data_IF_684683854221
#
_entry.id   IF_684683854221
#
_cell.length_a   1.000
_cell.length_b   1.000
_cell.length_c   1.000
_cell.angle_alpha   90.00
_cell.angle_beta   90.00
_cell.angle_gamma   90.00
#
_symmetry.space_group_name_H-M   'P 1'
#
loop_
_entity.id
_entity.type
_entity.pdbx_description
1 polymer ?
#
# COMPACT_ATOMS: atom_id res chain seq x y z
N UNK A 1 -20.54 38.53 3.22
CA UNK A 1 -20.27 37.42 1.52
C UNK A 1 -19.60 36.09 2.59
N UNK A 2 -20.87 34.38 1.91
CA UNK A 2 -20.35 33.50 2.86
C UNK A 2 -19.37 32.85 1.85
N UNK A 3 -18.60 32.92 2.28
CA UNK A 3 -17.17 31.80 1.98
C UNK A 3 -17.84 30.03 1.36
N UNK A 4 -18.53 29.98 0.37
CA UNK A 4 -19.03 28.70 0.06
C UNK A 4 -17.47 27.93 -0.04
N UNK A 5 -17.08 27.09 1.05
CA UNK A 5 -15.99 26.27 0.71
C UNK A 5 -16.80 24.82 -0.27
N UNK A 6 -16.13 24.79 -1.25
CA UNK A 6 -16.54 23.87 -2.37
C UNK A 6 -16.82 22.54 -1.58
N UNK A 7 -16.93 21.34 -2.38
CA UNK A 7 -17.08 20.33 -1.55
C UNK A 7 -15.37 20.10 -1.13
N UNK A 8 -14.91 20.01 0.03
CA UNK A 8 -13.55 19.59 0.13
C UNK A 8 -13.08 18.17 -0.21
N UNK A 9 -12.14 18.97 -0.95
CA UNK A 9 -11.61 17.48 -2.21
C UNK A 9 -10.73 17.29 -1.77
N UNK A 10 -10.83 15.22 -1.02
CA UNK A 10 -9.00 15.35 -0.54
C UNK A 10 -8.66 14.67 -1.21
N UNK A 11 -7.35 14.63 -0.75
CA UNK A 11 -6.01 14.19 -1.94
C UNK A 11 -5.91 12.82 -1.02
N UNK A 12 -5.61 12.06 -2.46
CA UNK A 12 -4.55 10.90 -2.62
C UNK A 12 -3.12 10.96 -3.13
N UNK A 13 -2.14 11.45 -2.59
CA UNK A 13 -1.03 11.45 -3.25
C UNK A 13 -0.63 10.34 -3.80
N UNK A 14 -0.18 9.78 -4.98
CA UNK A 14 -0.20 8.58 -5.57
C UNK A 14 1.19 8.39 -6.64
N UNK A 15 2.18 7.47 -6.42
CA UNK A 15 3.03 6.84 -7.50
C UNK A 15 3.46 5.69 -7.27
N UNK A 16 3.23 5.28 -8.27
CA UNK A 16 4.05 3.70 -9.02
C UNK A 16 4.76 3.97 -10.10
N UNK A 17 5.68 3.28 -9.86
CA UNK A 17 6.61 3.17 -11.07
C UNK A 17 7.71 1.68 -10.96
N UNK A 18 8.31 1.37 -11.83
CA UNK A 18 9.64 0.48 -12.31
C UNK A 18 10.43 1.08 -12.51
N UNK A 19 11.53 0.73 -11.66
CA UNK A 19 12.48 0.96 -10.96
C UNK A 19 13.54 0.58 -12.86
N UNK A 20 14.97 0.67 -12.61
CA UNK A 20 15.94 0.56 -13.24
C UNK A 20 16.10 -0.76 -13.29
N UNK A 21 16.17 -1.32 -11.90
CA UNK A 21 16.43 -2.86 -11.93
C UNK A 21 15.09 -3.52 -11.96
N UNK A 22 13.92 -3.21 -12.70
CA UNK A 22 12.70 -3.87 -12.94
C UNK A 22 11.81 -4.46 -11.56
N UNK A 23 12.50 -3.76 -10.58
CA UNK A 23 11.60 -3.72 -8.79
C UNK A 23 10.59 -2.45 -9.25
N UNK A 24 9.59 -3.32 -8.16
CA UNK A 24 8.61 -1.58 -8.27
C UNK A 24 8.56 -1.14 -6.98
N UNK A 25 8.44 -0.01 -7.18
CA UNK A 25 8.14 1.20 -6.09
C UNK A 25 6.71 1.52 -6.02
N UNK A 26 5.98 1.27 -5.09
CA UNK A 26 4.86 2.35 -5.04
C UNK A 26 4.61 2.92 -3.87
N UNK A 27 4.15 4.08 -3.93
CA UNK A 27 3.61 4.99 -2.71
C UNK A 27 2.22 5.68 -2.33
N UNK A 28 1.21 5.37 -1.78
CA UNK A 28 -0.04 6.29 -1.66
C UNK A 28 0.10 6.66 -0.02
N UNK A 29 -0.10 8.01 -0.13
CA UNK A 29 -0.87 9.06 1.12
C UNK A 29 -1.52 9.56 1.18
N UNK A 30 -2.07 10.17 2.38
CA UNK A 30 -3.42 10.83 2.80
C UNK A 30 -3.12 11.62 4.26
N UNK A 31 -3.26 13.19 4.21
CA UNK A 31 -3.03 13.30 6.00
C UNK A 31 -4.42 13.55 6.41
N UNK A 32 -4.65 12.95 7.73
CA UNK A 32 -5.80 13.25 8.39
C UNK A 32 -5.39 14.36 9.48
N UNK A 33 -6.20 15.16 10.01
CA UNK A 33 -6.22 16.16 11.33
C UNK A 33 -5.31 15.55 12.30
N UNK A 34 -4.43 16.01 12.98
CA UNK A 34 -3.62 16.08 13.90
C UNK A 34 -4.31 15.76 15.62
N UNK A 35 -5.87 15.96 15.53
CA UNK A 35 -6.54 15.65 16.56
C UNK A 35 -7.42 13.74 16.76
N UNK A 36 -6.42 13.83 15.50
CA UNK A 36 -6.83 11.74 14.97
C UNK A 36 -5.66 11.14 15.62
N UNK A 37 -4.17 11.99 15.92
CA UNK A 37 -2.94 11.26 16.15
C UNK A 37 -3.24 10.18 17.45
N UNK A 38 -4.03 10.61 18.14
CA UNK A 38 -3.89 9.36 19.31
C UNK A 38 -4.80 8.12 19.06
N UNK A 39 -5.52 8.21 18.21
CA UNK A 39 -6.46 7.38 17.79
C UNK A 39 -5.38 5.85 16.41
N UNK A 40 -4.30 6.45 16.53
CA UNK A 40 -3.72 5.84 14.97
C UNK A 40 -2.13 5.42 15.60
N UNK A 41 -2.26 4.35 14.95
CA UNK A 41 -0.76 3.87 14.51
C UNK A 41 -0.37 2.70 13.86
N UNK A 42 0.87 2.45 13.42
CA UNK A 42 1.09 1.62 11.97
C UNK A 42 0.20 0.10 12.20
N UNK A 43 0.23 -0.23 13.20
CA UNK A 43 -0.76 -1.77 13.26
C UNK A 43 -1.82 -1.53 13.26
N UNK A 44 -2.36 -0.25 13.64
CA UNK A 44 -4.02 0.31 13.33
C UNK A 44 -4.04 0.47 11.64
N UNK A 45 -3.01 0.84 10.81
CA UNK A 45 -3.12 0.93 9.44
C UNK A 45 -3.06 -0.87 8.78
N UNK A 46 -2.12 -1.22 9.65
CA UNK A 46 -2.15 -3.00 9.20
C UNK A 46 -3.15 -3.46 9.32
N UNK A 47 -3.69 -3.65 10.66
CA UNK A 47 -5.01 -4.88 10.97
C UNK A 47 -5.99 -3.98 10.29
N UNK A 48 -6.31 -2.39 9.82
CA UNK A 48 -7.25 -2.17 8.90
C UNK A 48 -6.97 -2.39 6.96
N UNK A 49 -5.71 -2.41 7.16
CA UNK A 49 -5.56 -2.83 5.45
C UNK A 49 -6.21 -4.44 5.58
N UNK A 50 -5.15 -5.44 6.22
CA UNK A 50 -6.10 -7.42 5.99
C UNK A 50 -7.42 -6.85 6.00
N UNK A 51 -8.50 -6.19 7.17
CA UNK A 51 -9.35 -6.27 7.13
C UNK A 51 -10.17 -5.96 5.55
N UNK A 52 -9.42 -4.86 4.85
CA UNK A 52 -9.84 -4.32 3.66
C UNK A 52 -9.44 -5.10 2.90
N UNK A 53 -8.32 -5.76 2.31
CA UNK A 53 -7.99 -6.71 1.61
C UNK A 53 -9.20 -7.70 1.41
N UNK A 54 -9.97 -8.18 2.80
CA UNK A 54 -10.72 -9.54 2.97
C UNK A 54 -11.63 -9.05 2.52
N UNK A 55 -12.62 -8.05 3.15
CA UNK A 55 -13.62 -6.99 2.09
C UNK A 55 -13.88 -7.32 0.96
N UNK A 56 -13.01 -6.17 0.53
CA UNK A 56 -12.65 -5.83 -1.00
C UNK A 56 -12.74 -6.52 -1.62
N UNK A 57 -11.67 -7.79 -1.58
CA UNK A 57 -11.73 -9.43 -2.87
C UNK A 57 -12.30 -10.08 -2.03
N UNK A 58 -13.94 -9.67 -1.66
CA UNK A 58 -14.48 -10.83 -1.07
C UNK A 58 -14.30 -11.95 -0.67
N UNK A 59 -13.46 -11.93 0.52
CA UNK A 59 -12.66 -12.98 0.74
C UNK A 59 -11.81 -13.82 -0.46
N UNK A 60 -11.92 -13.65 -1.53
CA UNK A 60 -11.08 -14.26 -1.75
C UNK A 60 -9.40 -14.21 -2.04
N UNK A 61 -8.99 -12.88 -1.57
CA UNK A 61 -7.85 -13.05 -1.05
C UNK A 61 -7.90 -13.20 0.18
N UNK A 62 -7.34 -14.01 1.31
CA UNK A 62 -7.33 -14.04 2.70
C UNK A 62 -6.09 -14.15 3.12
N UNK A 63 -6.25 -12.66 4.40
CA UNK A 63 -4.92 -12.45 4.99
C UNK A 63 -4.87 -13.53 6.08
N UNK A 64 -4.00 -14.07 6.51
CA UNK A 64 -3.60 -14.97 7.73
C UNK A 64 -2.25 -15.06 8.20
N UNK A 65 -2.78 -14.18 9.63
CA UNK A 65 -1.82 -13.76 10.28
C UNK A 65 -1.18 -15.10 11.05
N UNK A 66 0.23 -15.04 11.11
CA UNK A 66 0.93 -15.68 12.10
C UNK A 66 2.09 -15.54 12.62
N UNK A 67 2.84 -16.80 13.67
CA UNK A 67 3.71 -15.83 14.16
C UNK A 67 5.07 -16.47 13.96
N UNK A 68 4.75 -16.50 12.30
CA UNK A 68 6.16 -16.67 11.46
C UNK A 68 5.74 -15.81 10.11
N UNK A 69 4.72 -14.57 10.38
CA UNK A 69 4.54 -13.68 9.65
C UNK A 69 3.07 -13.41 8.92
N UNK A 70 2.96 -12.85 7.92
CA UNK A 70 1.38 -12.85 6.85
C UNK A 70 1.38 -13.16 5.78
N UNK A 71 0.49 -14.46 5.52
CA UNK A 71 0.27 -14.53 3.69
C UNK A 71 -0.71 -13.89 3.74
N UNK A 72 -1.12 -13.56 2.16
CA UNK A 72 -1.98 -13.43 1.49
C UNK A 72 -2.76 -14.48 0.62
N UNK A 73 -3.26 -15.02 1.01
CA UNK A 73 -3.74 -16.71 0.17
C UNK A 73 -5.06 -16.81 -0.52
N UNK A 74 -5.39 -17.41 -1.37
CA UNK A 74 -5.96 -17.52 -2.34
C UNK A 74 -7.54 -18.42 -1.62
N UNK A 75 -8.40 -18.33 -1.34
CA UNK A 75 -9.35 -18.51 -0.93
C UNK A 75 -9.53 -20.00 -1.46
N UNK A 76 -9.84 -21.08 -0.90
CA UNK A 76 -9.85 -22.57 -0.97
C UNK A 76 -8.75 -23.28 -1.15
N UNK A 77 -7.85 -22.61 -0.76
CA UNK A 77 -6.01 -23.20 -1.18
C UNK A 77 -5.25 -23.02 -0.66
N UNK A 78 -4.59 -23.74 -0.13
CA UNK A 78 -2.64 -23.39 0.71
C UNK A 78 -1.74 -22.18 -0.03
N UNK A 79 -2.37 -22.02 -1.34
CA UNK A 79 -1.58 -21.06 -1.66
C UNK A 79 -1.17 -19.66 -1.24
N UNK A 80 -0.30 -18.77 -1.37
CA UNK A 80 0.05 -17.66 -1.25
C UNK A 80 0.12 -17.22 -2.29
N UNK A 81 0.01 -16.09 -2.18
CA UNK A 81 0.02 -14.87 -3.61
C UNK A 81 1.13 -14.18 -3.19
N UNK A 82 1.47 -14.02 -2.00
CA UNK A 82 2.69 -13.14 -1.50
C UNK A 82 2.58 -13.48 0.08
N UNK A 83 3.87 -13.58 0.61
CA UNK A 83 4.16 -13.90 2.11
C UNK A 83 5.08 -12.93 2.62
N UNK A 84 4.94 -12.89 3.77
CA UNK A 84 5.84 -11.55 4.63
C UNK A 84 6.40 -12.28 5.71
N UNK A 85 7.91 -11.49 6.51
CA UNK A 85 8.03 -12.03 8.03
C UNK A 85 7.10 -11.38 8.77
N UNK A 86 7.40 -11.55 9.79
CA UNK A 86 6.42 -10.85 11.02
C UNK A 86 6.77 -9.34 10.75
N UNK A 87 6.08 -8.76 11.11
CA UNK A 87 6.03 -6.83 11.09
C UNK A 87 7.33 -6.49 11.60
N UNK A 88 8.04 -5.72 11.83
CA UNK A 88 8.96 -4.85 12.04
C UNK A 88 9.19 -3.31 12.35
N UNK A 89 8.52 -2.94 13.65
CA UNK A 89 8.07 -1.43 14.24
C UNK A 89 9.54 -1.13 14.25
N UNK A 90 9.40 0.18 13.49
CA UNK A 90 10.01 1.22 13.82
C UNK A 90 10.03 2.65 14.26
N UNK A 91 10.10 3.24 15.34
CA UNK A 91 9.21 4.40 15.85
C UNK A 91 10.21 5.68 16.03
N UNK A 92 9.66 6.92 15.98
CA UNK A 92 11.00 7.93 16.44
C UNK A 92 9.97 8.88 17.14
N UNK A 93 10.85 10.19 16.79
CA UNK A 93 9.71 11.37 17.51
C UNK A 93 8.96 11.84 16.64
N UNK A 94 7.55 11.80 16.33
CA UNK A 94 6.29 12.19 15.52
C UNK A 94 6.51 11.11 14.16
N UNK A 95 7.23 9.87 14.21
CA UNK A 95 6.86 9.01 13.02
C UNK A 95 6.59 7.58 13.74
N UNK A 96 6.29 6.56 12.69
CA UNK A 96 6.09 5.69 13.31
C UNK A 96 5.95 4.76 12.05
N UNK A 97 6.64 3.68 12.04
CA UNK A 97 6.59 2.92 10.91
C UNK A 97 6.60 1.48 11.16
N UNK A 98 5.69 0.33 10.52
CA UNK A 98 5.73 -1.19 10.97
C UNK A 98 5.55 -1.60 9.40
N UNK A 99 7.20 -2.17 9.13
CA UNK A 99 7.80 -3.01 7.40
C UNK A 99 7.49 -4.44 7.62
N UNK A 100 6.86 -4.98 6.82
CA UNK A 100 6.62 -6.29 6.56
C UNK A 100 7.49 -6.64 5.49
N UNK A 101 8.76 -7.68 5.70
CA UNK A 101 9.59 -7.85 4.63
C UNK A 101 9.02 -9.17 3.27
N UNK A 102 8.70 -9.27 2.28
CA UNK A 102 8.28 -9.74 1.63
C UNK A 102 9.17 -11.07 1.62
N UNK A 103 8.64 -12.50 1.64
CA UNK A 103 9.80 -13.46 1.86
C UNK A 103 9.51 -14.98 1.13
N UNK A 104 8.23 -14.70 -0.07
CA UNK A 104 7.86 -15.61 -0.72
C UNK A 104 6.32 -15.47 -1.69
N UNK A 105 6.10 -16.40 -2.34
CA UNK A 105 4.87 -16.52 -2.95
C UNK A 105 5.26 -16.19 -4.12
N UNK A 106 3.59 -16.63 -4.65
CA UNK A 106 3.41 -17.20 -6.19
C UNK A 106 3.28 -16.07 -6.92
N UNK A 107 3.43 -14.49 -6.49
CA UNK A 107 3.48 -13.34 -7.49
C UNK A 107 4.86 -12.66 -7.66
N UNK A 108 5.67 -13.49 -6.60
CA UNK A 108 6.93 -12.75 -6.71
C UNK A 108 7.61 -13.63 -7.16
N UNK A 109 9.18 -12.57 -7.88
CA UNK A 109 10.31 -14.20 -8.11
C UNK A 109 11.19 -14.70 -7.05
N UNK A 110 10.99 -15.85 -7.58
CA UNK A 110 11.82 -16.77 -6.58
C UNK A 110 13.49 -17.01 -5.72
N UNK A 111 14.51 -15.93 -6.87
CA UNK A 111 15.49 -15.24 -6.08
C UNK A 111 15.55 -13.90 -5.80
N UNK A 112 14.15 -13.28 -5.52
CA UNK A 112 14.17 -12.14 -5.16
C UNK A 112 13.00 -11.85 -3.70
N UNK A 113 13.13 -12.93 -3.28
CA UNK A 113 11.71 -13.17 -2.34
C UNK A 113 12.26 -11.84 -0.95
N UNK A 114 13.27 -11.67 -0.81
CA UNK A 114 13.77 -11.30 0.71
C UNK A 114 13.76 -9.67 0.25
N UNK A 115 13.80 -9.15 -1.21
CA UNK A 115 14.15 -7.48 -1.04
C UNK A 115 13.00 -6.49 -0.93
N UNK A 116 11.99 -7.11 -1.59
CA UNK A 116 10.17 -6.32 -1.09
C UNK A 116 10.01 -5.95 0.19
N UNK A 117 9.10 -4.52 0.56
CA UNK A 117 9.18 -4.45 1.77
C UNK A 117 8.07 -3.67 1.45
N UNK A 118 6.78 -4.27 2.16
CA UNK A 118 5.54 -3.21 2.56
C UNK A 118 5.58 -2.42 3.92
N UNK A 119 5.43 -1.27 3.68
CA UNK A 119 5.51 -0.16 5.08
C UNK A 119 3.88 0.41 5.28
N UNK A 120 3.72 0.36 6.25
CA UNK A 120 2.53 1.40 7.08
C UNK A 120 3.42 2.35 7.63
N UNK A 121 3.26 3.94 7.36
CA UNK A 121 3.60 4.59 8.30
C UNK A 121 2.72 5.74 8.82
N UNK A 122 3.16 6.51 9.81
CA UNK A 122 2.29 7.20 10.35
C UNK A 122 3.33 8.85 10.15
N UNK A 123 3.57 9.58 9.89
CA UNK A 123 4.16 11.02 10.00
C UNK A 123 3.54 12.17 10.19
N UNK A 124 3.86 12.73 11.68
CA UNK A 124 3.27 13.95 11.79
C UNK A 124 3.71 15.07 11.33
N UNK A 125 3.21 15.65 10.28
CA UNK A 125 3.45 17.06 9.96
C UNK A 125 2.71 18.44 10.07
N UNK A 126 3.33 19.73 9.86
CA UNK A 126 2.10 21.03 9.82
C UNK A 126 0.82 20.80 9.59
N UNK A 127 0.77 20.16 8.60
CA UNK A 127 -0.62 19.76 7.84
C UNK A 127 -1.61 18.77 8.83
N UNK A 128 -0.71 17.73 9.51
CA UNK A 128 -1.82 16.79 10.44
C UNK A 128 -0.96 15.49 10.28
N UNK A 129 -1.67 14.50 10.30
CA UNK A 129 -1.13 13.35 10.69
C UNK A 129 -0.74 12.41 9.25
N UNK A 130 0.23 12.30 8.20
CA UNK A 130 0.02 11.63 7.12
C UNK A 130 0.12 10.08 7.44
N UNK A 131 -0.69 9.91 6.25
CA UNK A 131 -0.73 7.81 6.41
C UNK A 131 0.01 7.32 5.59
N UNK A 132 0.66 6.74 4.87
CA UNK A 132 1.52 6.29 4.24
C UNK A 132 1.41 4.77 3.47
N UNK A 133 1.16 4.27 2.85
CA UNK A 133 1.49 2.79 2.33
C UNK A 133 2.16 2.71 1.50
N UNK A 134 3.50 2.38 2.01
CA UNK A 134 4.70 2.08 0.78
C UNK A 134 4.93 0.67 0.46
N UNK A 135 4.93 0.51 -0.91
CA UNK A 135 5.68 -0.85 -1.37
C UNK A 135 7.35 -0.39 -2.30
N UNK A 136 8.29 -0.88 -1.87
CA UNK A 136 9.61 -0.91 -1.96
C UNK A 136 10.35 -1.89 -2.44
N UNK A 137 11.10 -1.84 -3.97
CA UNK A 137 11.87 -3.27 -4.40
C UNK A 137 11.48 -4.93 -4.34
N UNK A 138 9.67 -4.67 -4.88
CA UNK A 138 9.07 -5.66 -4.98
C UNK A 138 8.94 -6.25 -6.53
N UNK A 139 9.75 -7.39 -6.29
CA UNK A 139 10.07 -8.19 -8.12
C UNK A 139 8.84 -9.00 -8.29
N UNK A 140 7.78 -8.85 -9.25
CA UNK A 140 6.91 -9.16 -9.36
C UNK A 140 7.52 -9.85 -10.48
N UNK A 141 6.51 -11.59 -10.17
CA UNK A 141 6.74 -13.30 -11.08
C UNK A 141 6.66 -12.49 -12.68
N UNK A 142 5.47 -11.38 -12.76
CA UNK A 142 4.59 -11.39 -14.15
C UNK A 142 6.29 -10.55 -14.91
N UNK A 143 6.87 -9.97 -14.11
CA UNK A 143 7.76 -8.90 -14.89
C UNK A 143 9.12 -10.61 -15.27
N UNK A 144 9.04 -10.95 -14.84
CA UNK A 144 10.45 -12.50 -14.69
C UNK A 144 11.64 -12.14 -14.73
N UNK A 145 12.28 -10.82 -15.08
CA UNK A 145 13.65 -10.55 -15.02
C UNK A 145 14.02 -9.13 -14.79
N UNK A 146 15.30 -8.70 -14.70
CA UNK A 146 15.88 -7.06 -14.76
C UNK A 146 15.29 -6.76 -16.07
N UNK A 147 15.21 -7.61 -17.52
CA UNK A 147 14.80 -6.18 -18.47
C UNK A 147 13.48 -7.16 -19.22
N UNK A 148 12.32 -7.04 -18.57
CA UNK A 148 10.80 -7.86 -18.96
C UNK A 148 10.64 -7.27 -20.25
N UNK A 149 10.02 -7.80 -21.14
CA UNK A 149 9.25 -7.79 -22.47
C UNK A 149 8.60 -6.67 -22.41
N UNK A 150 7.97 -5.86 -23.51
CA UNK A 150 7.07 -4.89 -23.25
C UNK A 150 5.44 -5.38 -23.05
N UNK A 151 5.57 -6.95 -23.46
CA UNK A 151 4.29 -7.54 -23.20
C UNK A 151 3.83 -8.14 -21.69
N UNK A 152 5.33 -8.61 -21.28
CA UNK A 152 4.92 -8.84 -19.31
C UNK A 152 4.90 -7.44 -18.44
N UNK A 153 5.31 -6.56 -19.15
CA UNK A 153 5.68 -5.03 -18.44
C UNK A 153 3.79 -4.60 -18.99
N UNK A 154 3.10 -5.09 -19.97
CA UNK A 154 1.68 -4.37 -19.77
C UNK A 154 0.89 -5.36 -19.18
N UNK A 155 1.01 -6.78 -19.48
CA UNK A 155 0.20 -7.63 -18.63
C UNK A 155 0.34 -7.06 -17.09
N UNK A 156 1.49 -6.99 -16.62
CA UNK A 156 1.58 -6.74 -15.45
C UNK A 156 1.27 -5.15 -15.02
N UNK A 157 1.08 -4.19 -15.46
CA UNK A 157 0.26 -2.74 -15.26
C UNK A 157 -1.17 -3.16 -15.51
N UNK A 158 -1.51 -3.50 -16.23
CA UNK A 158 -3.01 -3.87 -16.27
C UNK A 158 -3.48 -5.10 -15.41
N UNK A 159 -2.84 -6.05 -14.46
CA UNK A 159 -3.17 -6.65 -13.73
C UNK A 159 -2.57 -6.53 -12.18
N UNK A 160 -1.47 -6.58 -11.44
CA UNK A 160 -1.22 -6.22 -10.46
C UNK A 160 -1.03 -4.90 -10.20
N UNK A 161 -0.34 -4.27 -10.76
CA UNK A 161 -0.17 -3.03 -10.70
C UNK A 161 -1.61 -1.90 -10.49
N UNK A 162 -2.56 -2.24 -11.28
CA UNK A 162 -3.89 -1.46 -11.18
C UNK A 162 -4.47 -1.68 -10.05
N UNK A 163 -4.70 -3.24 -10.14
CA UNK A 163 -5.35 -3.63 -8.96
C UNK A 163 -4.99 -3.43 -7.68
N UNK A 164 -3.30 -3.39 -7.49
CA UNK A 164 -2.77 -2.28 -6.35
C UNK A 164 -3.09 -1.13 -5.60
N UNK A 165 -2.99 -0.50 -7.43
CA UNK A 165 -3.15 0.87 -6.96
C UNK A 165 -4.83 1.54 -6.59
N UNK A 166 -5.99 0.76 -7.04
CA UNK A 166 -7.03 0.64 -6.76
C UNK A 166 -7.36 0.51 -5.20
N UNK A 167 -6.46 -0.51 -4.89
CA UNK A 167 -6.87 -1.41 -3.35
C UNK A 167 -6.52 0.03 -2.88
N UNK A 168 -4.89 0.14 -2.84
CA UNK A 168 -4.40 1.30 -1.61
C UNK A 168 -5.11 2.21 -1.11
N UNK A 169 -5.61 3.19 -2.50
CA UNK A 169 -6.02 4.33 -3.06
C UNK A 169 -7.74 4.14 -2.38
N UNK A 170 -8.40 2.78 -2.72
CA UNK A 170 -9.60 2.73 -2.18
C UNK A 170 -9.83 2.56 -0.43
N UNK A 171 -8.62 1.72 0.09
CA UNK A 171 -8.27 2.04 1.52
C UNK A 171 -7.95 3.06 2.51
N UNK A 172 -7.25 3.73 1.67
CA UNK A 172 -6.56 5.15 2.52
C UNK A 172 -8.10 6.02 2.33
N UNK A 173 -8.79 6.48 1.27
CA UNK A 173 -10.22 7.03 1.61
C UNK A 173 -11.25 6.48 2.26
N UNK A 174 -11.63 4.84 2.55
CA UNK A 174 -11.69 4.61 3.53
C UNK A 174 -10.91 4.68 5.14
N UNK A 175 -10.01 4.72 5.04
CA UNK A 175 -9.47 5.13 6.48
C UNK A 175 -9.80 6.27 6.84
N UNK A 176 -10.23 7.44 5.65
CA UNK A 176 -9.87 8.42 5.94
C UNK A 176 -11.57 8.75 6.36
N UNK A 177 -12.13 8.62 5.70
CA UNK A 177 -13.87 8.80 6.30
C UNK A 177 -14.15 8.27 7.66
N UNK A 178 -13.49 6.62 7.69
CA UNK A 178 -14.01 5.96 9.53
C UNK A 178 -13.87 7.21 10.31
N UNK A 179 -12.33 7.92 10.05
CA UNK A 179 -11.81 8.10 11.20
C UNK A 179 -12.61 9.54 11.18
N UNK A 180 -12.14 10.94 10.40
CA UNK A 180 -12.78 11.80 10.12
C UNK A 180 -14.29 11.94 10.14
N UNK A 181 -15.12 11.00 9.90
CA UNK A 181 -16.31 11.17 9.62
C UNK A 181 -17.16 11.71 8.38
N UNK A 182 -16.28 11.84 7.16
CA UNK A 182 -17.13 12.38 6.31
C UNK A 182 -17.16 11.35 5.11
N UNK A 183 -17.97 11.52 4.06
CA UNK A 183 -17.88 10.83 2.82
C UNK A 183 -17.37 12.03 1.65
N UNK A 184 -16.60 12.55 1.77
CA UNK A 184 -16.62 13.87 0.70
C UNK A 184 -15.51 13.34 -0.86
N UNK A 185 -15.29 13.72 -1.67
CA UNK A 185 -14.89 13.45 -2.61
C UNK A 185 -13.27 13.32 -2.77
N UNK A 186 -13.01 12.39 -3.23
CA UNK A 186 -11.70 11.75 -2.99
C UNK A 186 -10.78 11.87 -4.57
N UNK A 187 -10.33 12.87 -4.60
CA UNK A 187 -9.15 13.51 -5.54
C UNK A 187 -7.98 12.09 -5.63
N UNK A 188 -7.44 11.65 -6.38
CA UNK A 188 -6.20 10.96 -6.78
C UNK A 188 -5.01 12.13 -7.05
N UNK A 189 -4.01 12.20 -6.80
CA UNK A 189 -3.06 13.45 -6.96
C UNK A 189 -1.54 12.61 -7.40
N UNK A 190 -0.63 13.04 -8.05
CA UNK A 190 0.20 12.34 -8.76
C UNK A 190 1.00 13.38 -8.00
N UNK A 191 2.14 11.87 -7.28
CA UNK A 191 3.50 12.28 -6.66
C UNK A 191 4.82 11.78 -7.73
N UNK A 192 5.48 12.44 -6.88
CA UNK A 192 6.95 12.35 -7.44
C UNK A 192 8.04 12.26 -6.72
N UNK A 193 8.54 11.21 -6.19
CA UNK A 193 9.04 11.03 -4.88
C UNK A 193 10.14 10.39 -5.32
N UNK A 194 10.06 9.04 -6.56
CA UNK A 194 11.66 8.38 -6.97
C UNK A 194 11.56 8.67 -8.54
N UNK A 195 12.84 8.34 -8.88
CA UNK A 195 12.46 7.80 -10.63
C UNK A 195 12.48 6.80 -10.86
N UNK A 196 11.52 6.41 -12.49
CA UNK A 196 11.64 5.34 -13.00
C UNK A 196 10.56 5.50 -14.41
N UNK A 197 10.11 4.16 -14.98
CA UNK A 197 9.10 4.01 -15.97
C UNK A 197 7.43 4.04 -14.71
N UNK A 198 6.44 4.86 -15.28
CA UNK A 198 5.82 5.04 -15.02
C UNK A 198 4.78 3.90 -15.01
N UNK A 199 3.86 3.21 -13.80
CA UNK A 199 3.14 1.97 -14.47
C UNK A 199 1.40 1.86 -14.45
#
# INVERSE_FOLDING_TARGET
MSNTEGPFTREIACQQILMEDSSVFSVQWTTVPSDLRPRLSAEFLLERYLAYIRRFTLTLIRPVVAADGIAFRLAGTRRSLILFTPPTRRDGPGHEALTLRICGGFLVQARQCDRGELSFMLDDDVSGVRLTLRLTDYCPLLLGSSEPSRLRKWLYRFTQAYIHKVVTVRFLARVYADLAGGGGCVRVVRARVGEGEEL
#
